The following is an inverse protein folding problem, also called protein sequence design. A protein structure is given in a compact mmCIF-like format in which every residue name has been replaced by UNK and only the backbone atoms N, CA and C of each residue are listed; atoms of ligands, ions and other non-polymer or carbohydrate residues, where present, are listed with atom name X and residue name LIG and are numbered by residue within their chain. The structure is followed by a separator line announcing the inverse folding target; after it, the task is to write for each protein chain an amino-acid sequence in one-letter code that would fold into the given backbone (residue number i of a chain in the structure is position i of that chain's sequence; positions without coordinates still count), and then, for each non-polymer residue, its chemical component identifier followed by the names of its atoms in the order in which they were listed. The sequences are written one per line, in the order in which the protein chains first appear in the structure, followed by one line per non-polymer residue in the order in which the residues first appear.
data_IF_925833165235
#
_entry.id   IF_925833165235
#
_cell.length_a   1.000
_cell.length_b   1.000
_cell.length_c   1.000
_cell.angle_alpha   90.00
_cell.angle_beta   90.00
_cell.angle_gamma   90.00
#
_symmetry.space_group_name_H-M   'P 1'
#
loop_
_entity.id
_entity.type
_entity.pdbx_description
1 polymer ?
#
# COMPACT_ATOMS: atom_id res chain seq x y z
N UNK A 1 1.84 -5.73 -12.87
CA UNK A 1 1.64 -4.69 -12.36
C UNK A 1 1.58 -3.54 -13.33
N UNK A 2 0.61 -3.77 -14.56
CA UNK A 2 0.77 -2.71 -16.25
C UNK A 2 -0.45 -2.07 -15.83
N UNK A 3 -1.42 -2.17 -14.44
CA UNK A 3 -2.61 -1.55 -15.24
C UNK A 3 -3.01 -0.43 -13.93
N UNK A 4 -2.14 0.15 -13.12
CA UNK A 4 -2.49 0.90 -12.07
C UNK A 4 -1.16 1.84 -11.86
N UNK A 5 -0.20 1.62 -12.29
CA UNK A 5 1.31 2.21 -12.00
C UNK A 5 1.32 3.58 -11.88
N UNK A 6 1.21 4.49 -12.89
CA UNK A 6 1.15 5.94 -12.78
C UNK A 6 0.25 6.30 -12.13
N UNK A 7 -0.99 5.74 -11.56
CA UNK A 7 -1.55 6.06 -10.27
C UNK A 7 -1.34 5.85 -9.03
N UNK A 8 -0.75 4.75 -8.66
CA UNK A 8 0.09 4.00 -7.68
C UNK A 8 1.10 5.16 -7.25
N UNK A 9 2.07 5.42 -8.41
CA UNK A 9 3.02 6.41 -8.37
C UNK A 9 3.04 7.77 -7.46
N UNK A 10 1.68 8.41 -8.64
CA UNK A 10 1.51 9.82 -8.22
C UNK A 10 0.74 9.11 -6.65
N UNK A 11 0.54 8.65 -6.30
CA UNK A 11 -0.44 8.60 -4.94
C UNK A 11 1.04 8.55 -3.58
N UNK A 12 1.89 7.47 -4.31
CA UNK A 12 3.19 7.91 -3.26
C UNK A 12 3.80 8.70 -3.38
N UNK A 13 4.40 9.42 -4.58
CA UNK A 13 4.61 10.83 -4.26
C UNK A 13 3.91 11.80 -3.36
N UNK A 14 2.67 11.73 -4.03
CA UNK A 14 1.93 13.00 -2.62
C UNK A 14 1.80 11.82 -1.02
N UNK A 15 1.82 11.04 -0.65
CA UNK A 15 2.67 10.68 0.37
C UNK A 15 3.64 11.20 1.11
N UNK A 16 4.60 10.60 0.10
CA UNK A 16 6.11 11.57 0.06
C UNK A 16 5.97 13.37 0.71
N UNK A 17 5.47 13.89 -0.26
CA UNK A 17 5.37 15.59 0.36
C UNK A 17 4.40 15.78 1.16
N UNK A 18 3.63 14.75 2.15
CA UNK A 18 2.65 15.14 2.67
C UNK A 18 3.82 14.60 3.84
N UNK A 19 4.24 13.82 4.14
CA UNK A 19 5.32 13.24 5.10
C UNK A 19 6.49 14.59 5.42
N UNK A 20 6.99 15.78 4.21
CA UNK A 20 7.75 16.18 4.31
C UNK A 20 7.09 17.49 5.17
N UNK A 21 5.70 17.83 4.82
CA UNK A 21 4.79 18.76 5.42
C UNK A 21 4.77 18.06 6.87
N UNK A 22 4.69 17.26 7.27
CA UNK A 22 4.00 17.04 8.68
C UNK A 22 5.30 17.22 9.60
N UNK A 23 6.89 16.69 8.71
CA UNK A 23 7.92 16.81 9.65
C UNK A 23 8.71 18.61 9.53
N UNK A 24 8.31 19.29 8.70
CA UNK A 24 7.90 20.85 8.84
C UNK A 24 7.39 21.51 10.01
N UNK A 25 5.91 20.52 9.91
CA UNK A 25 5.15 21.35 11.01
C UNK A 25 5.61 20.98 12.69
N UNK A 26 6.45 19.73 12.61
CA UNK A 26 6.54 19.29 14.04
C UNK A 26 8.05 20.19 14.17
N UNK A 27 8.53 20.33 13.55
CA UNK A 27 10.03 21.63 13.44
C UNK A 27 9.55 22.90 13.81
N UNK A 28 8.31 23.06 13.29
CA UNK A 28 7.71 24.66 13.38
C UNK A 28 6.42 24.55 14.53
N UNK A 29 6.68 23.36 15.64
CA UNK A 29 6.11 23.43 16.54
C UNK A 29 4.73 23.61 16.64
N UNK A 30 4.10 23.28 15.46
CA UNK A 30 2.49 23.05 15.43
C UNK A 30 1.43 21.77 15.90
N UNK A 31 0.67 22.54 16.80
CA UNK A 31 -0.20 21.94 17.25
C UNK A 31 -0.64 20.34 17.02
N UNK A 32 -0.20 19.66 18.05
CA UNK A 32 0.03 18.58 17.87
C UNK A 32 -1.14 17.96 17.30
N UNK A 33 -2.40 18.00 17.46
CA UNK A 33 -3.69 17.21 16.97
C UNK A 33 -3.49 17.56 15.63
N UNK A 34 -3.20 18.83 15.05
CA UNK A 34 -3.31 19.21 13.49
C UNK A 34 -2.00 18.07 12.69
N UNK A 35 -1.00 18.18 13.50
CA UNK A 35 0.03 16.74 13.13
C UNK A 35 -0.23 15.21 13.18
N UNK A 36 -1.38 15.04 13.41
CA UNK A 36 -1.65 13.66 13.89
C UNK A 36 -3.10 13.76 13.16
N UNK A 37 -3.94 14.54 13.00
CA UNK A 37 -4.51 14.15 11.49
C UNK A 37 -3.90 14.10 10.21
N UNK A 38 -3.37 15.41 10.16
CA UNK A 38 -2.15 14.68 8.39
C UNK A 38 -1.76 13.78 8.46
N UNK A 39 -0.73 13.11 9.70
CA UNK A 39 -0.54 11.75 9.59
C UNK A 39 -1.47 10.84 9.42
N UNK A 40 -2.59 10.57 9.82
CA UNK A 40 -3.61 9.98 9.62
C UNK A 40 -4.28 9.86 8.02
N UNK A 41 -4.13 11.14 8.21
CA UNK A 41 -4.14 11.43 6.01
C UNK A 41 -3.44 10.40 5.30
N UNK A 42 -2.16 10.57 5.57
CA UNK A 42 -1.00 9.85 4.77
C UNK A 42 -1.36 8.37 5.15
N UNK A 43 -1.52 8.21 6.31
CA UNK A 43 -1.58 6.31 6.73
C UNK A 43 -3.15 5.98 5.86
N UNK A 44 -4.36 6.60 5.94
CA UNK A 44 -5.31 6.34 4.92
C UNK A 44 -4.97 6.25 3.38
N UNK A 45 -4.02 7.20 2.92
CA UNK A 45 -3.57 7.43 1.46
C UNK A 45 -2.59 5.98 1.46
N UNK A 46 -1.72 5.29 2.44
CA UNK A 46 -1.03 4.60 2.56
C UNK A 46 -1.76 2.88 1.86
N UNK A 47 -2.37 2.92 3.08
CA UNK A 47 -3.53 1.82 3.31
C UNK A 47 -4.22 1.77 1.70
N UNK A 48 -4.57 3.21 1.06
CA UNK A 48 -5.54 2.96 -0.40
C UNK A 48 -4.35 2.14 -1.54
N UNK A 49 -3.03 2.88 -1.36
CA UNK A 49 -2.19 2.18 -2.23
C UNK A 49 -1.62 1.24 -2.04
N UNK A 50 -1.77 0.03 -1.03
CA UNK A 50 -1.71 -1.52 -0.61
C UNK A 50 -2.44 -1.95 -1.40
N UNK A 51 -3.40 -1.45 -1.41
CA UNK A 51 -5.06 -2.06 -1.94
C UNK A 51 -4.93 -2.02 -3.47
N UNK A 52 -4.61 -1.06 -3.85
CA UNK A 52 -4.49 -0.73 -5.46
C UNK A 52 -3.26 -1.64 -6.02
N UNK A 53 -1.93 -2.38 -5.12
CA UNK A 53 -1.14 -2.57 -5.65
C UNK A 53 -1.35 -4.28 -5.60
N UNK A 54 -2.25 -4.62 -4.20
CA UNK A 54 -2.62 -6.24 -4.43
C UNK A 54 -3.68 -6.65 -5.63
N UNK A 55 -4.56 -5.65 -5.99
CA UNK A 55 -5.14 -5.63 -6.80
C UNK A 55 -4.69 -5.59 -8.26
N UNK A 56 -3.76 -5.45 -8.70
CA UNK A 56 -2.86 -5.31 -9.19
C UNK A 56 -2.04 -6.82 -9.63
N UNK A 57 -1.70 -7.42 -8.17
CA UNK A 57 -0.89 -8.07 -7.91
C UNK A 57 -1.52 -9.90 -8.34
N UNK A 58 -3.31 -9.67 -7.38
CA UNK A 58 -4.03 -10.58 -8.38
C UNK A 58 -4.45 -11.03 -9.19
N UNK A 59 -4.87 -9.64 -9.91
CA UNK A 59 -5.18 -10.10 -11.76
C UNK A 59 -4.26 -10.28 -12.68
N UNK A 60 -3.01 -10.42 -12.15
CA UNK A 60 -1.57 -10.52 -13.12
C UNK A 60 -1.41 -11.78 -12.43
N UNK A 61 -0.16 -11.95 -11.52
CA UNK A 61 0.40 -12.74 -10.86
C UNK A 61 -0.42 -14.25 -10.40
N UNK A 62 -1.28 -13.67 -9.76
CA UNK A 62 -2.05 -14.92 -9.23
C UNK A 62 -2.93 -15.41 -10.30
N UNK A 63 -3.79 -14.79 -11.25
CA UNK A 63 -4.70 -15.41 -12.23
C UNK A 63 -3.54 -16.21 -13.30
N UNK A 64 -2.42 -15.46 -13.38
CA UNK A 64 -1.51 -16.63 -14.10
C UNK A 64 -0.87 -17.55 -13.65
N UNK A 65 -0.85 -17.45 -12.07
CA UNK A 65 -0.27 -19.06 -11.34
C UNK A 65 -1.59 -19.88 -11.28
N UNK A 66 -2.89 -19.56 -10.69
CA UNK A 66 -3.62 -20.48 -10.94
C UNK A 66 -4.31 -21.60 -12.15
N UNK A 67 -3.75 -20.06 -13.18
CA UNK A 67 -4.04 -20.86 -14.91
C UNK A 67 -2.64 -21.91 -15.05
N UNK A 68 -1.42 -22.04 -14.16
CA UNK A 68 -0.62 -22.64 -14.52
C UNK A 68 -1.36 -24.14 -13.93
N UNK A 69 -0.54 -25.28 -14.05
CA UNK A 69 -0.66 -26.54 -13.38
C UNK A 69 0.20 -27.00 -12.27
N UNK A 70 0.93 -25.67 -11.94
CA UNK A 70 1.93 -25.80 -10.82
C UNK A 70 1.35 -25.72 -9.54
N UNK A 71 1.29 -26.32 -8.78
CA UNK A 71 0.76 -26.72 -7.44
C UNK A 71 1.37 -26.25 -6.51
N UNK A 72 2.39 -26.44 -6.49
CA UNK A 72 3.81 -25.90 -5.84
C UNK A 72 3.60 -24.23 -5.85
N UNK A 73 3.58 -23.75 -6.96
CA UNK A 73 3.31 -22.64 -7.44
C UNK A 73 1.89 -21.84 -6.90
N UNK A 74 1.25 -22.32 -7.08
CA UNK A 74 -0.20 -21.94 -6.83
C UNK A 74 -0.28 -21.61 -4.95
N UNK A 75 0.26 -22.42 -4.53
CA UNK A 75 0.38 -22.31 -2.80
C UNK A 75 1.46 -21.16 -2.06
N UNK A 76 2.34 -21.05 -2.80
CA UNK A 76 3.18 -20.06 -2.88
C UNK A 76 2.49 -18.87 -2.97
N UNK A 77 1.81 -18.55 -3.61
CA UNK A 77 1.17 -17.49 -4.02
C UNK A 77 0.03 -17.05 -3.18
N UNK A 78 -0.79 -18.31 -2.86
CA UNK A 78 -1.64 -18.35 -1.53
C UNK A 78 -1.07 -17.53 -0.20
N UNK A 79 -0.07 -18.10 0.14
CA UNK A 79 0.47 -18.10 1.51
C UNK A 79 1.28 -16.16 1.11
N UNK A 80 1.83 -16.07 0.19
CA UNK A 80 2.31 -14.71 0.02
C UNK A 80 1.20 -13.83 0.47
N UNK A 81 0.00 -14.11 -0.15
CA UNK A 81 -1.50 -13.33 0.04
C UNK A 81 -1.73 -13.03 1.30
N UNK A 82 -2.13 -14.43 2.25
CA UNK A 82 -2.34 -14.85 3.55
C UNK A 82 -1.44 -14.02 4.41
N UNK A 83 0.09 -13.75 4.12
CA UNK A 83 1.15 -12.76 4.56
C UNK A 83 0.63 -11.29 4.89
N UNK A 84 0.52 -11.11 3.42
CA UNK A 84 0.23 -9.33 3.35
C UNK A 84 -1.29 -9.56 4.20
N UNK A 85 -2.28 -10.09 3.88
CA UNK A 85 -3.23 -9.80 5.02
C UNK A 85 -3.22 -10.06 6.11
N UNK A 86 -2.25 -10.81 7.02
CA UNK A 86 -2.05 -10.61 8.47
C UNK A 86 -1.55 -9.21 8.88
N UNK A 87 -0.67 -8.82 8.03
CA UNK A 87 0.13 -8.27 8.47
C UNK A 87 -0.62 -6.34 8.16
N UNK A 88 -1.43 -6.58 7.51
CA UNK A 88 -2.68 -4.92 7.13
C UNK A 88 -3.48 -5.72 8.32
N UNK A 89 -4.10 -6.35 8.98
CA UNK A 89 -5.00 -6.49 10.57
C UNK A 89 -4.15 -6.58 11.53
N UNK A 90 -3.29 -6.79 11.93
CA UNK A 90 -2.33 -6.18 12.81
C UNK A 90 -1.78 -5.03 12.86
N UNK A 91 -1.98 -4.06 12.62
CA UNK A 91 -2.01 -2.98 12.33
C UNK A 91 -2.47 -1.50 12.67
#
# INVERSE_FOLDING_TARGET
MKKNQEKILISLKKAKSSLEKIISMIESNHYCIKVIQQNLAVVGLLKSVNLQLLEDHLGCCFVDSIKSNDKKRQNEMIQEILTIVKTAQNK
#
